data_IF_459406451436
#
_entry.id   IF_459406451436
#
_cell.length_a   1.000
_cell.length_b   1.000
_cell.length_c   1.000
_cell.angle_alpha   90.00
_cell.angle_beta   90.00
_cell.angle_gamma   90.00
#
_symmetry.space_group_name_H-M   'P 1'
#
loop_
_entity.id
_entity.type
_entity.pdbx_description
1 polymer ?
#
# COMPACT_ATOMS: atom_id res chain seq x y z
N UNK A 1 14.92 2.41 -4.78
CA UNK A 1 14.83 2.16 -3.14
C UNK A 1 13.17 1.91 -3.44
N UNK A 2 12.24 2.36 -3.90
CA UNK A 2 10.56 2.22 -3.90
C UNK A 2 10.60 1.05 -3.65
N UNK A 3 10.64 0.26 -4.27
CA UNK A 3 10.61 -1.22 -5.31
C UNK A 3 10.38 -2.27 -3.95
N UNK A 4 11.77 -1.65 -2.79
CA UNK A 4 11.66 -2.85 -1.69
C UNK A 4 10.85 -2.39 -0.80
N UNK A 5 10.41 -1.15 -0.87
CA UNK A 5 8.62 -0.95 0.35
C UNK A 5 8.35 -0.99 -0.16
N UNK A 6 7.48 -1.17 -1.61
CA UNK A 6 6.13 -2.14 -2.34
C UNK A 6 6.67 -3.23 -1.97
N UNK A 7 7.59 -4.28 -2.25
CA UNK A 7 7.19 -5.26 -2.09
C UNK A 7 7.02 -5.78 -0.12
N UNK A 8 7.99 -5.28 0.31
CA UNK A 8 7.56 -5.31 2.14
C UNK A 8 6.16 -4.68 2.25
N UNK A 9 5.29 -3.69 2.11
CA UNK A 9 4.27 -3.66 2.08
C UNK A 9 3.11 -5.13 1.63
N UNK A 10 3.44 -5.38 0.66
CA UNK A 10 2.87 -6.72 -0.34
C UNK A 10 2.64 -7.70 0.74
N UNK A 11 3.47 -8.06 1.04
CA UNK A 11 4.14 -9.40 1.66
C UNK A 11 3.71 -9.33 3.35
N UNK A 12 4.04 -7.64 3.84
CA UNK A 12 3.66 -7.88 5.72
C UNK A 12 2.04 -7.88 5.63
N UNK A 13 1.03 -6.80 4.56
CA UNK A 13 -0.03 -6.69 4.79
C UNK A 13 -1.08 -7.67 3.96
N UNK A 14 0.16 -8.21 3.32
CA UNK A 14 -1.29 -9.47 2.21
C UNK A 14 -1.75 -8.61 1.12
N UNK A 15 -1.58 -7.72 0.41
CA UNK A 15 -1.97 -6.79 -0.35
C UNK A 15 -0.99 -6.72 -1.46
N UNK A 16 -1.84 -6.43 -2.76
CA UNK A 16 -1.85 -5.99 -4.21
C UNK A 16 -1.51 -4.43 -4.05
N UNK A 17 -0.22 -3.98 -4.63
CA UNK A 17 0.24 -2.42 -4.88
C UNK A 17 0.11 -2.45 -6.24
N UNK A 18 -1.12 -1.66 -6.86
CA UNK A 18 -1.11 -1.68 -8.81
C UNK A 18 -0.62 -0.11 -9.09
N UNK A 19 -0.46 -0.34 -10.32
CA UNK A 19 0.11 0.65 -10.92
C UNK A 19 -0.19 2.24 -10.32
N UNK A 20 -1.63 2.52 -10.07
CA UNK A 20 -2.24 3.43 -9.41
C UNK A 20 -1.34 3.71 -7.84
N UNK A 21 -1.48 2.65 -7.43
CA UNK A 21 -0.22 2.96 -6.14
C UNK A 21 1.15 3.36 -6.06
N UNK A 22 1.34 2.85 -7.34
CA UNK A 22 2.55 3.26 -7.15
C UNK A 22 3.70 5.00 -7.49
N UNK A 23 2.30 5.84 -7.03
CA UNK A 23 2.62 6.94 -7.27
C UNK A 23 3.48 7.19 -6.16
N UNK A 24 4.44 8.36 -6.28
CA UNK A 24 5.64 8.32 -5.11
C UNK A 24 5.01 8.96 -4.14
N UNK A 25 3.69 10.02 -4.09
CA UNK A 25 3.42 10.54 -2.56
C UNK A 25 2.60 9.19 -1.75
N UNK A 26 2.00 8.11 -2.31
CA UNK A 26 1.77 7.51 -1.68
C UNK A 26 3.29 6.40 -0.44
N UNK A 27 4.26 6.56 -0.88
CA UNK A 27 5.07 6.52 -0.31
C UNK A 27 5.94 7.49 0.52
N UNK A 28 5.38 8.56 0.46
CA UNK A 28 6.56 9.95 0.59
C UNK A 28 6.66 9.71 2.11
N UNK A 29 5.81 9.33 3.15
CA UNK A 29 5.61 9.54 4.37
C UNK A 29 5.01 8.30 4.82
N UNK A 30 5.03 8.47 6.15
CA UNK A 30 4.72 7.03 7.03
C UNK A 30 3.14 6.73 7.15
N UNK A 31 2.36 8.24 7.06
CA UNK A 31 1.34 8.40 7.12
C UNK A 31 0.76 8.13 5.55
N UNK A 32 1.26 8.15 4.79
CA UNK A 32 0.86 8.02 3.28
C UNK A 32 0.66 6.57 3.38
N UNK A 33 1.73 5.87 3.27
CA UNK A 33 1.51 4.27 3.52
C UNK A 33 0.24 3.51 4.45
N UNK A 34 0.16 4.03 5.23
CA UNK A 34 -0.82 3.74 6.42
C UNK A 34 -2.26 4.25 5.78
N UNK A 35 -2.06 5.10 4.94
CA UNK A 35 -3.46 5.27 4.54
C UNK A 35 -3.59 4.48 3.32
N UNK A 36 -2.52 3.99 2.54
CA UNK A 36 -2.58 3.35 1.08
C UNK A 36 -3.07 2.23 1.75
N UNK A 37 -2.45 0.87 2.83
CA UNK A 37 -2.52 0.00 3.29
C UNK A 37 -4.17 0.03 4.00
N UNK A 38 -4.73 0.98 4.37
CA UNK A 38 -6.04 1.06 5.07
C UNK A 38 -7.25 0.93 4.46
N UNK A 39 -7.15 2.39 3.15
CA UNK A 39 -7.71 1.56 1.53
C UNK A 39 -7.67 0.47 1.01
N UNK A 40 -7.04 -0.39 1.09
CA UNK A 40 -6.71 -1.51 0.47
C UNK A 40 -7.46 -2.79 1.72
N UNK A 41 -7.14 -2.71 2.28
CA UNK A 41 -7.36 -3.52 3.54
C UNK A 41 -9.48 -3.09 3.62
N UNK A 42 -10.08 -2.22 4.25
CA UNK A 42 -11.23 -1.75 4.13
C UNK A 42 -12.13 -2.10 2.63
N UNK A 43 -11.18 -2.27 1.65
CA UNK A 43 -12.19 -2.40 0.43
C UNK A 43 -12.51 -4.11 0.33
N UNK A 44 -11.96 -5.10 1.39
CA UNK A 44 -11.65 -6.17 1.29
C UNK A 44 -12.85 -6.58 2.16
N UNK A 45 -13.58 -5.90 3.14
CA UNK A 45 -15.10 -6.25 3.96
C UNK A 45 -16.14 -5.58 3.11
N UNK A 46 -16.52 -6.86 2.64
CA UNK A 46 -18.08 -6.73 2.07
C UNK A 46 -18.33 -8.57 1.51
N UNK A 47 -18.02 -9.19 3.05
CA UNK A 47 -18.60 -10.27 2.97
C UNK A 47 -18.86 -10.64 4.65
#
# INVERSE_FOLDING_TARGET
>A
FAMQLVLFVESEFALIVDNEDLDIDNFRTINAIVQLIERKTTSRSSV
#
